data_IF_911432000099
#
_entry.id   IF_911432000099
#
_cell.length_a   1.000
_cell.length_b   1.000
_cell.length_c   1.000
_cell.angle_alpha   90.00
_cell.angle_beta   90.00
_cell.angle_gamma   90.00
#
_symmetry.space_group_name_H-M   'P 1'
#
loop_
_entity.id
_entity.type
_entity.pdbx_description
1 polymer ?
#
# COMPACT_ATOMS: atom_id res chain seq x y z
N UNK A 1 -19.36 2.47 -12.23
CA UNK A 1 -18.82 1.34 -11.40
C UNK A 1 -19.58 1.63 -10.02
N UNK A 2 -19.71 0.94 -9.52
CA UNK A 2 -20.45 0.61 -8.71
C UNK A 2 -19.30 -0.03 -6.76
N UNK A 3 -19.46 0.48 -5.57
CA UNK A 3 -18.59 0.40 -4.73
C UNK A 3 -18.91 -0.99 -4.40
N UNK A 4 -19.98 -2.06 -4.38
CA UNK A 4 -19.99 -3.05 -4.22
C UNK A 4 -18.92 -4.21 -4.87
N UNK A 5 -18.03 -3.87 -6.24
CA UNK A 5 -16.59 -4.08 -6.50
C UNK A 5 -15.94 -3.82 -6.21
N UNK A 6 -15.34 -2.74 -5.26
CA UNK A 6 -14.43 -2.61 -4.43
C UNK A 6 -14.40 -3.60 -2.88
N UNK A 7 -12.86 -3.92 -3.03
CA UNK A 7 -12.45 -4.81 -1.72
C UNK A 7 -12.08 -3.43 -0.74
N UNK A 8 -12.38 -4.12 0.62
CA UNK A 8 -12.21 -3.30 1.61
C UNK A 8 -10.93 -3.37 1.47
N UNK A 9 -10.15 -2.05 2.24
CA UNK A 9 -8.60 -2.35 2.36
C UNK A 9 -8.33 -2.81 4.23
N UNK A 10 -7.68 -4.03 3.83
CA UNK A 10 -7.78 -4.93 5.37
C UNK A 10 -6.49 -3.97 6.19
N UNK A 11 -7.14 -3.85 7.57
CA UNK A 11 -6.24 -3.14 8.14
C UNK A 11 -4.84 -3.53 8.59
N UNK A 12 -3.84 -2.66 8.44
CA UNK A 12 -2.45 -2.71 8.21
C UNK A 12 -1.78 -3.00 6.97
N UNK A 13 -2.72 -3.48 5.95
CA UNK A 13 -2.21 -3.81 4.24
C UNK A 13 -1.56 -2.05 3.62
N UNK A 14 -2.59 -1.18 3.76
CA UNK A 14 -2.02 0.08 3.26
C UNK A 14 -0.48 0.27 3.14
N UNK A 15 -0.19 0.96 4.59
CA UNK A 15 1.27 0.98 4.52
C UNK A 15 1.87 0.02 3.70
N UNK A 16 1.51 -1.58 3.49
CA UNK A 16 2.34 -2.06 3.01
C UNK A 16 2.36 -1.18 1.48
N UNK A 17 0.90 -1.42 0.97
CA UNK A 17 0.41 -0.98 -0.61
C UNK A 17 1.57 0.31 -1.14
N UNK A 18 1.65 1.15 0.30
CA UNK A 18 2.28 2.63 -0.04
C UNK A 18 4.00 2.37 -0.36
N UNK A 19 4.28 1.49 0.79
CA UNK A 19 5.68 0.94 0.56
C UNK A 19 5.87 0.24 -0.93
N UNK A 20 5.06 -0.21 -1.49
CA UNK A 20 5.28 -1.22 -2.56
C UNK A 20 5.44 -0.11 -3.45
N UNK A 21 4.37 0.81 -3.76
CA UNK A 21 4.58 1.70 -4.49
C UNK A 21 5.58 2.72 -5.29
N UNK A 22 6.23 2.58 -4.15
CA UNK A 22 7.57 3.66 -3.74
C UNK A 22 8.38 3.16 -3.94
N UNK A 23 8.70 1.52 -4.11
CA UNK A 23 9.85 0.95 -5.01
C UNK A 23 11.05 1.24 -5.51
N UNK A 24 9.93 1.89 -6.54
CA UNK A 24 10.86 2.29 -8.28
C UNK A 24 11.55 3.63 -8.45
N UNK A 25 10.58 4.23 -7.56
CA UNK A 25 10.57 5.85 -7.96
C UNK A 25 10.10 6.89 -6.72
N UNK A 26 10.59 8.00 -6.14
CA UNK A 26 9.67 8.78 -5.26
C UNK A 26 8.52 9.20 -6.01
N UNK A 27 7.27 9.09 -5.11
CA UNK A 27 6.14 9.30 -5.83
C UNK A 27 5.61 10.53 -5.28
N UNK A 28 4.60 11.36 -5.50
CA UNK A 28 3.43 12.11 -4.65
C UNK A 28 2.29 11.50 -4.18
N UNK A 29 1.44 11.95 -3.50
CA UNK A 29 0.23 11.44 -2.79
C UNK A 29 -0.45 10.80 -3.87
N UNK A 30 -0.64 11.50 -4.88
CA UNK A 30 -1.83 11.28 -6.26
C UNK A 30 -0.91 10.71 -6.97
N UNK A 31 0.26 10.39 -7.09
CA UNK A 31 0.91 8.81 -7.97
C UNK A 31 0.60 7.51 -7.32
N UNK A 32 0.52 8.16 -5.67
CA UNK A 32 0.88 6.51 -5.07
C UNK A 32 -0.92 5.84 -5.23
N UNK A 33 -1.66 6.86 -5.34
CA UNK A 33 -3.18 6.21 -5.26
C UNK A 33 -3.26 5.89 -6.36
N UNK A 34 -2.63 6.44 -7.69
CA UNK A 34 -3.60 5.72 -9.01
C UNK A 34 -2.44 4.72 -9.24
N UNK A 35 -1.56 4.67 -8.79
CA UNK A 35 -0.33 3.12 -8.75
C UNK A 35 -1.31 2.23 -8.27
N UNK A 36 -2.19 2.37 -7.33
CA UNK A 36 -2.37 1.15 -6.13
C UNK A 36 -3.85 0.73 -6.97
N UNK A 37 -4.63 1.83 -7.20
CA UNK A 37 -5.61 1.40 -8.21
C UNK A 37 -5.71 1.00 -9.57
N UNK A 38 -4.54 1.24 -10.09
CA UNK A 38 -4.18 0.77 -11.58
C UNK A 38 -3.71 -0.93 -11.12
N UNK A 39 -3.09 -0.83 -10.24
CA UNK A 39 -2.13 -2.45 -9.93
C UNK A 39 -3.28 -3.50 -9.63
N UNK A 40 -4.94 -3.40 -8.86
CA UNK A 40 -5.77 -3.40 -8.24
C UNK A 40 -6.59 -3.64 -9.45
N UNK A 41 -6.87 -2.96 -11.09
CA UNK A 41 -7.50 -2.99 -11.23
C UNK A 41 -8.57 -2.60 -11.12
N UNK A 42 -9.16 -1.27 -10.35
CA UNK A 42 -10.11 -0.84 -9.89
C UNK A 42 -10.51 -1.44 -8.47
N UNK A 43 -9.91 -2.71 -8.19
CA UNK A 43 -10.41 -3.03 -7.16
C UNK A 43 -10.23 -2.55 -5.72
N UNK A 44 -9.36 -2.06 -5.99
CA UNK A 44 -8.74 -0.95 -3.85
C UNK A 44 -8.94 0.56 -4.67
N UNK A 45 -10.15 1.05 -3.41
CA UNK A 45 -10.32 2.73 -3.49
C UNK A 45 -9.25 2.91 -2.90
N UNK A 46 -8.62 3.83 -2.73
CA UNK A 46 -7.41 4.65 -1.83
C UNK A 46 -7.82 5.68 -1.68
N UNK A 47 -8.34 6.14 0.19
CA UNK A 47 -9.05 7.39 0.11
C UNK A 47 -7.69 8.20 0.46
N UNK A 48 -7.97 9.60 0.01
CA UNK A 48 -7.63 10.37 0.54
C UNK A 48 -6.77 10.48 1.80
N UNK A 49 -7.58 10.33 3.02
CA UNK A 49 -7.10 10.85 4.26
C UNK A 49 -6.34 9.50 5.00
N UNK A 50 -6.73 7.98 4.33
CA UNK A 50 -6.34 6.96 4.70
C UNK A 50 -4.92 6.98 4.64
N UNK A 51 -4.93 7.45 2.86
CA UNK A 51 -3.46 7.76 2.29
C UNK A 51 -2.44 8.51 2.90
N UNK A 52 -3.02 9.54 3.58
CA UNK A 52 -1.89 10.34 3.93
C UNK A 52 -1.68 10.51 5.58
N UNK A 53 -2.84 9.78 6.01
CA UNK A 53 -2.60 8.91 7.33
C UNK A 53 -1.31 8.13 7.21
N UNK A 54 -1.32 7.03 6.36
CA UNK A 54 -0.81 6.01 6.24
C UNK A 54 0.77 6.59 5.84
N UNK A 55 1.05 7.66 5.20
CA UNK A 55 2.66 8.43 4.87
C UNK A 55 2.75 9.41 5.97
N UNK A 56 2.05 9.66 6.90
CA UNK A 56 2.57 10.27 8.41
C UNK A 56 2.73 9.19 9.12
N UNK A 57 2.14 8.27 9.25
CA UNK A 57 2.61 6.92 9.85
C UNK A 57 4.28 6.77 9.82
N UNK A 58 4.48 6.31 8.46
CA UNK A 58 5.66 5.35 7.97
C UNK A 58 6.90 6.66 8.04
N UNK A 59 6.61 7.91 7.80
CA UNK A 59 7.39 8.79 7.61
C UNK A 59 7.67 9.21 9.46
N UNK A 60 7.06 8.89 10.27
CA UNK A 60 7.15 8.98 11.64
C UNK A 60 8.17 7.83 12.52
N UNK A 61 8.29 6.58 11.45
CA UNK A 61 9.01 5.80 11.67
C UNK A 61 9.99 5.47 10.89
N UNK A 62 10.46 6.49 10.04
CA UNK A 62 11.60 6.25 9.22
C UNK A 62 11.55 5.58 8.09
N UNK A 63 10.32 5.08 7.49
CA UNK A 63 10.12 3.90 6.54
C UNK A 63 9.85 4.44 4.58
N UNK A 64 9.92 5.81 5.22
CA UNK A 64 9.91 7.25 4.37
C UNK A 64 10.48 8.29 4.51
N UNK A 65 10.82 9.40 3.47
CA UNK A 65 11.32 10.26 3.88
C UNK A 65 10.39 11.25 2.80
N UNK A 66 9.82 12.67 2.99
CA UNK A 66 9.26 13.24 2.19
C UNK A 66 10.31 14.79 1.75
N UNK A 67 10.34 14.91 0.47
CA UNK A 67 11.04 16.35 -0.01
C UNK A 67 9.49 16.97 -0.73
N UNK A 68 9.83 18.24 -0.74
CA UNK A 68 8.97 19.12 -2.08
C UNK A 68 9.72 19.21 -3.22
N UNK A 69 8.64 18.83 -4.28
CA UNK A 69 8.88 19.25 -5.42
C UNK A 69 8.01 19.58 -5.94
N UNK A 70 8.23 19.38 -7.68
CA UNK A 70 7.09 20.24 -8.51
C UNK A 70 6.15 18.92 -9.64
N UNK A 71 5.61 19.14 -9.36
CA UNK A 71 4.55 18.08 -10.42
C UNK A 71 4.86 18.51 -12.00
N UNK A 72 4.50 17.38 -13.22
CA UNK A 72 4.48 18.18 -14.69
C UNK A 72 3.53 18.76 -14.22
N UNK A 73 2.38 19.53 -13.94
CA UNK A 73 1.41 20.21 -14.00
C UNK A 73 2.20 21.84 -13.19
N UNK A 74 3.36 21.82 -12.63
CA UNK A 74 3.89 22.80 -12.05
C UNK A 74 3.22 23.60 -10.68
N UNK A 75 2.73 22.35 -10.41
CA UNK A 75 2.50 22.60 -9.03
C UNK A 75 3.31 21.75 -7.66
N UNK A 76 3.35 22.53 -6.52
CA UNK A 76 4.23 22.26 -5.62
C UNK A 76 3.85 20.77 -4.82
N UNK A 77 4.12 19.50 -4.79
CA UNK A 77 4.27 18.54 -4.21
C UNK A 77 5.09 17.67 -3.00
N UNK A 78 4.81 16.80 -1.96
CA UNK A 78 5.21 16.63 -1.12
C UNK A 78 5.66 15.16 -2.27
N UNK A 79 6.83 14.76 -1.81
CA UNK A 79 7.35 13.68 -2.48
C UNK A 79 7.97 12.79 -1.91
N UNK A 80 7.25 11.59 -1.94
CA UNK A 80 8.29 10.38 -0.44
C UNK A 80 8.57 9.21 -1.17
N UNK A 81 10.03 8.87 -0.59
CA UNK A 81 11.01 7.82 -0.72
C UNK A 81 11.21 6.95 0.08
N UNK A 82 10.96 5.84 -0.25
CA UNK A 82 11.41 4.39 1.01
C UNK A 82 12.31 4.99 1.17
N UNK A 83 12.84 4.39 2.70
CA UNK A 83 14.29 4.39 3.10
C UNK A 83 14.35 3.08 3.03
N UNK A 84 15.85 2.66 3.22
CA UNK A 84 16.62 1.25 3.32
C UNK A 84 15.80 0.42 4.44
N UNK A 85 15.66 1.18 5.69
CA UNK A 85 14.41 0.66 6.80
C UNK A 85 13.41 0.34 6.22
N UNK A 86 12.57 0.93 5.39
CA UNK A 86 11.22 0.95 4.71
C UNK A 86 11.21 -0.41 3.73
N UNK A 87 12.32 -0.43 2.68
CA UNK A 87 12.60 -2.11 2.30
C UNK A 87 12.45 -2.71 2.97
N UNK A 88 13.39 -2.97 3.91
CA UNK A 88 13.51 -4.28 5.04
C UNK A 88 12.20 -4.44 5.65
N UNK A 89 11.33 -3.48 6.51
CA UNK A 89 9.95 -3.72 6.25
C UNK A 89 9.08 -3.83 5.58
N UNK A 90 9.22 -3.48 4.58
CA UNK A 90 8.18 -4.37 3.23
C UNK A 90 8.27 -5.97 2.83
N UNK A 91 9.46 -6.06 2.45
CA UNK A 91 10.03 -7.16 2.69
C UNK A 91 9.24 -8.09 3.72
N UNK A 92 9.67 -7.55 5.30
CA UNK A 92 9.41 -8.74 5.71
C UNK A 92 7.59 -8.75 6.04
N UNK A 93 7.08 -7.61 5.85
CA UNK A 93 5.68 -7.88 5.99
C UNK A 93 5.03 -8.42 4.65
N UNK A 94 5.69 -8.40 3.48
CA UNK A 94 5.07 -8.83 2.50
C UNK A 94 5.52 -10.65 2.87
N UNK A 95 6.30 -10.91 3.21
CA UNK A 95 6.37 -12.79 3.60
C UNK A 95 5.53 -13.15 4.40
N UNK A 96 5.13 -12.12 5.70
CA UNK A 96 4.32 -12.61 6.88
C UNK A 96 2.63 -12.22 5.73
N UNK A 97 2.43 -11.55 5.17
CA UNK A 97 1.38 -11.63 4.60
C UNK A 97 0.77 -12.66 3.59
N UNK A 98 1.59 -12.66 3.03
CA UNK A 98 1.65 -14.14 1.74
C UNK A 98 1.34 -15.19 2.74
N UNK A 99 2.03 -15.68 3.91
CA UNK A 99 1.83 -16.94 4.76
C UNK A 99 0.38 -16.81 5.26
N UNK A 100 -0.08 -15.73 5.83
CA UNK A 100 -0.98 -15.32 6.53
C UNK A 100 -2.62 -15.97 5.41
N UNK A 101 -2.25 -15.10 3.79
CA UNK A 101 -3.09 -15.38 3.14
C UNK A 101 -3.48 -16.64 2.70
N UNK A 102 -2.32 -17.05 2.32
CA UNK A 102 -2.46 -18.20 1.99
C UNK A 102 -2.98 -19.49 2.87
N UNK A 103 -2.70 -19.18 4.31
CA UNK A 103 -2.74 -20.29 5.07
C UNK A 103 -4.64 -20.41 5.52
N UNK A 104 -5.04 -18.85 5.63
CA UNK A 104 -6.63 -18.84 5.19
C UNK A 104 -7.11 -19.27 4.27
N UNK A 105 -6.83 -18.74 3.15
CA UNK A 105 -7.22 -19.64 2.24
C UNK A 105 -7.62 -20.84 2.33
N UNK A 106 -6.07 -21.61 2.46
CA UNK A 106 -6.13 -23.15 2.56
C UNK A 106 -7.26 -23.94 3.12
N UNK A 107 -7.65 -23.26 4.61
CA UNK A 107 -8.47 -23.36 5.62
C UNK A 107 -10.22 -23.53 4.86
N UNK A 108 -10.54 -21.75 4.32
CA UNK A 108 -11.60 -21.79 3.80
C UNK A 108 -11.86 -22.04 2.67
N UNK A 109 -10.98 -22.61 1.91
CA UNK A 109 -10.99 -23.79 0.47
C UNK A 109 -10.86 -25.06 0.74
N UNK A 110 -10.85 -25.55 1.82
CA UNK A 110 -10.93 -27.20 2.51
C UNK A 110 -12.01 -27.97 1.48
N UNK A 111 -11.56 -29.15 1.41
CA UNK A 111 -12.96 -29.77 0.90
C UNK A 111 -13.16 -31.12 1.80
N UNK A 112 -12.21 -30.83 2.86
CA UNK A 112 -12.94 -32.12 3.99
C UNK A 112 -12.86 -31.19 5.39
N UNK A 113 -14.20 -32.00 6.62
CA UNK A 113 -14.16 -31.00 7.66
C UNK A 113 -13.42 -32.19 8.46
N UNK A 114 -13.91 -31.91 9.72
CA UNK A 114 -12.94 -33.05 11.12
C UNK A 114 -13.22 -34.80 10.44
N UNK A 115 -12.54 -34.97 11.41
CA UNK A 115 -12.29 -36.31 11.26
C UNK A 115 -13.56 -37.21 12.24
#
# INVERSE_FOLDING_TARGET
MTDRDSLPIVKGTLDNLVLKALCWTPMHGFEITRWVEARSRGSLDVRDSALYQALHRLEERDLVTADWGVTSNNQRARYYRITKAGRARLAADTAQWVRYATTVTDILTSASGPA
#
